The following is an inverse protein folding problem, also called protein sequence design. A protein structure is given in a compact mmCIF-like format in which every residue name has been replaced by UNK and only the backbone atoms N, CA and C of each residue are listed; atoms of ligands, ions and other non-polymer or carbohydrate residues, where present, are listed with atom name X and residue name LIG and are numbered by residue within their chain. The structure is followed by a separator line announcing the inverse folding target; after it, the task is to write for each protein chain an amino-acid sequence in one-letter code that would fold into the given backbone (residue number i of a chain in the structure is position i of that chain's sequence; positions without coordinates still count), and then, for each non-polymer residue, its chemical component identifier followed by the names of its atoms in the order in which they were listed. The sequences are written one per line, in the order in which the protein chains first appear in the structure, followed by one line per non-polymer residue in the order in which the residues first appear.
data_IF_411203255363
#
_entry.id   IF_411203255363
#
_cell.length_a   1.000
_cell.length_b   1.000
_cell.length_c   1.000
_cell.angle_alpha   90.00
_cell.angle_beta   90.00
_cell.angle_gamma   90.00
#
_symmetry.space_group_name_H-M   'P 1'
#
loop_
_entity.id
_entity.type
_entity.pdbx_description
1 polymer ?
#
# COMPACT_ATOMS: atom_id res chain seq x y z
N UNK A 1 -4.47 15.64 -16.41
CA UNK A 1 -5.52 15.64 -15.43
C UNK A 1 -6.76 16.79 -15.30
N UNK A 2 -7.65 15.92 -14.18
CA UNK A 2 -8.73 16.44 -14.41
C UNK A 2 -9.06 17.56 -13.86
N UNK A 3 -9.69 18.98 -13.87
CA UNK A 3 -9.97 19.60 -12.67
C UNK A 3 -11.08 19.27 -11.97
N UNK A 4 -10.94 19.58 -10.81
CA UNK A 4 -11.60 19.27 -9.78
C UNK A 4 -12.48 20.31 -8.47
N UNK A 5 -12.02 21.32 -9.05
CA UNK A 5 -11.91 22.68 -8.21
C UNK A 5 -13.39 23.16 -7.81
N UNK A 6 -14.72 22.54 -8.58
CA UNK A 6 -16.33 22.48 -8.44
C UNK A 6 -16.60 21.22 -7.44
N UNK A 7 -15.74 20.53 -6.99
CA UNK A 7 -16.08 19.06 -6.30
C UNK A 7 -16.12 19.50 -4.55
N UNK A 8 -17.17 19.27 -4.48
CA UNK A 8 -16.78 19.00 -2.46
C UNK A 8 -15.63 18.38 -2.13
N UNK A 9 -15.31 18.75 -0.58
CA UNK A 9 -14.22 17.19 0.13
C UNK A 9 -15.36 17.05 0.48
N UNK A 10 -14.92 15.45 0.60
CA UNK A 10 -15.29 14.47 1.27
C UNK A 10 -14.56 13.76 1.98
N UNK A 11 -14.92 13.05 2.97
CA UNK A 11 -14.16 12.00 3.56
C UNK A 11 -14.52 10.56 2.89
N UNK A 12 -12.84 10.41 2.38
CA UNK A 12 -12.65 9.45 0.98
C UNK A 12 -11.97 8.33 1.74
N UNK A 13 -12.56 6.96 1.39
CA UNK A 13 -11.52 5.94 1.78
C UNK A 13 -11.13 4.74 0.55
N UNK A 14 -9.42 4.29 0.24
CA UNK A 14 -9.91 2.84 -0.85
C UNK A 14 -9.38 2.36 0.41
N UNK A 15 -9.42 0.95 -0.56
CA UNK A 15 -8.93 -0.56 0.16
C UNK A 15 -7.91 -0.97 -0.97
N UNK A 16 -6.91 -1.74 -0.92
CA UNK A 16 -6.51 -2.57 -2.24
C UNK A 16 -5.62 -3.46 -1.14
N UNK A 17 -5.38 -4.81 -2.14
CA UNK A 17 -5.01 -5.76 -1.94
C UNK A 17 -3.74 -6.41 -2.77
N UNK A 18 -2.58 -7.17 -2.66
CA UNK A 18 -1.94 -7.71 -3.44
C UNK A 18 -1.51 -8.94 -2.70
N UNK A 19 -0.69 -10.53 -3.82
CA UNK A 19 -0.09 -11.16 -3.36
C UNK A 19 1.43 -11.36 -3.82
N UNK A 20 2.13 -11.26 -3.37
CA UNK A 20 3.47 -11.99 -3.41
C UNK A 20 3.79 -13.17 -3.53
N UNK A 21 3.56 -14.41 -4.46
CA UNK A 21 4.18 -15.38 -4.38
C UNK A 21 5.38 -15.86 -4.23
N UNK A 22 6.20 -16.15 -3.10
CA UNK A 22 7.24 -16.84 -3.09
C UNK A 22 7.57 -18.56 -3.21
N UNK A 23 8.76 -18.86 -3.66
CA UNK A 23 9.22 -20.33 -3.34
C UNK A 23 8.71 -20.77 -1.92
N UNK A 24 8.95 -22.16 -1.62
CA UNK A 24 8.54 -22.44 -0.14
C UNK A 24 10.01 -22.19 0.91
N UNK A 25 11.24 -22.22 -0.14
CA UNK A 25 12.26 -21.93 0.23
C UNK A 25 12.47 -20.28 0.96
N UNK A 26 11.93 -19.43 0.12
CA UNK A 26 11.44 -18.03 0.61
C UNK A 26 10.71 -17.84 1.73
N UNK A 27 9.97 -18.79 1.55
CA UNK A 27 8.73 -18.22 2.19
C UNK A 27 8.71 -18.50 4.27
N UNK A 28 9.35 -19.85 3.98
CA UNK A 28 10.22 -20.04 5.34
C UNK A 28 11.43 -19.57 6.10
N UNK A 29 12.44 -19.00 5.14
CA UNK A 29 13.15 -17.96 5.37
C UNK A 29 12.25 -16.60 6.02
N UNK A 30 11.54 -15.89 5.31
CA UNK A 30 10.69 -14.80 5.86
C UNK A 30 9.69 -15.41 7.54
N UNK A 31 8.96 -16.21 6.77
CA UNK A 31 8.39 -16.72 8.28
C UNK A 31 9.42 -17.20 9.69
N UNK A 32 10.79 -17.46 9.30
CA UNK A 32 11.52 -17.60 10.77
C UNK A 32 12.52 -16.02 11.02
N UNK A 33 12.06 -15.25 9.88
CA UNK A 33 12.49 -13.79 10.64
C UNK A 33 14.20 -14.43 9.88
N UNK A 34 14.90 -15.51 8.82
CA UNK A 34 16.36 -15.39 9.05
C UNK A 34 17.03 -15.02 7.68
N UNK A 35 16.28 -13.69 6.91
CA UNK A 35 16.51 -13.40 5.87
C UNK A 35 17.54 -12.19 6.51
N UNK A 36 18.94 -12.39 5.61
CA UNK A 36 20.06 -11.83 5.85
C UNK A 36 20.36 -10.31 6.06
N UNK A 37 19.14 -9.55 5.06
CA UNK A 37 18.42 -8.45 5.20
C UNK A 37 17.64 -7.90 5.89
N UNK A 38 17.55 -8.27 7.06
CA UNK A 38 16.71 -7.77 8.16
C UNK A 38 15.26 -8.31 7.87
N UNK A 39 14.34 -7.73 8.37
CA UNK A 39 12.69 -8.14 8.62
C UNK A 39 12.27 -7.42 7.48
N UNK A 40 11.98 -8.59 6.32
CA UNK A 40 11.53 -7.74 5.27
C UNK A 40 10.11 -7.45 5.13
N UNK A 41 9.16 -7.65 6.32
CA UNK A 41 7.86 -7.50 6.46
C UNK A 41 7.70 -6.32 6.90
N UNK A 42 8.67 -5.87 8.03
CA UNK A 42 8.56 -4.63 8.83
C UNK A 42 9.09 -3.03 7.58
N UNK A 43 9.97 -3.55 7.00
CA UNK A 43 10.73 -3.11 6.19
C UNK A 43 9.43 -2.47 4.54
N UNK A 44 8.78 -3.72 4.04
CA UNK A 44 8.34 -4.02 3.70
C UNK A 44 6.31 -2.58 3.69
N UNK A 45 6.17 -2.79 5.02
CA UNK A 45 5.23 -2.20 5.53
C UNK A 45 5.21 -0.36 5.52
N UNK A 46 6.62 0.17 5.60
CA UNK A 46 7.02 1.50 5.86
C UNK A 46 7.11 1.66 4.24
N UNK A 47 7.78 0.76 3.42
CA UNK A 47 8.10 1.36 2.18
C UNK A 47 6.61 1.07 1.85
N UNK A 48 5.73 0.86 1.76
CA UNK A 48 4.19 0.79 1.31
C UNK A 48 3.63 2.37 2.20
N UNK A 49 3.70 2.48 3.22
CA UNK A 49 3.64 3.95 3.76
C UNK A 49 4.38 4.75 3.13
N UNK A 50 5.54 4.86 2.79
CA UNK A 50 5.98 5.58 2.07
C UNK A 50 6.01 5.77 0.37
N UNK A 51 5.57 5.01 -0.54
CA UNK A 51 4.83 4.99 -1.51
C UNK A 51 3.59 5.82 -1.95
N UNK A 52 2.79 4.98 -1.05
CA UNK A 52 1.84 6.10 -0.99
C UNK A 52 1.12 7.72 -0.76
N UNK A 53 2.71 8.41 0.08
CA UNK A 53 2.47 9.78 0.08
C UNK A 53 3.44 10.02 -1.42
N UNK A 54 4.09 9.36 -2.06
CA UNK A 54 5.06 9.52 -3.37
C UNK A 54 3.97 8.89 -4.17
N UNK A 55 2.77 9.29 -4.61
CA UNK A 55 1.88 8.12 -5.80
C UNK A 55 1.53 9.58 -6.59
N UNK A 56 1.50 10.52 -6.17
CA UNK A 56 1.29 11.74 -7.27
C UNK A 56 2.90 12.19 -8.19
N UNK A 57 3.79 11.64 -7.81
CA UNK A 57 5.03 12.23 -7.73
C UNK A 57 5.59 10.59 -9.12
N UNK A 58 4.72 9.37 -8.99
CA UNK A 58 4.85 8.32 -9.79
C UNK A 58 3.77 8.13 -10.92
N UNK A 59 2.93 8.79 -10.46
CA UNK A 59 1.72 8.59 -11.52
C UNK A 59 0.96 9.96 -11.77
N UNK A 60 1.47 10.02 -13.40
CA UNK A 60 1.29 11.22 -14.11
C UNK A 60 0.44 12.26 -14.11
N UNK A 61 -0.32 11.53 -13.98
CA UNK A 61 -2.12 12.39 -13.86
C UNK A 61 -2.69 12.21 -12.08
N UNK A 62 -1.78 11.54 -11.22
CA UNK A 62 -2.69 11.77 -10.20
C UNK A 62 -2.96 13.38 -9.63
N UNK A 63 -3.82 13.80 -9.01
CA UNK A 63 -3.86 14.76 -8.06
C UNK A 63 -2.88 14.63 -7.12
N UNK A 64 -2.14 15.62 -6.38
CA UNK A 64 -1.55 15.63 -5.36
C UNK A 64 -2.74 15.62 -4.69
N UNK A 65 -2.38 14.79 -3.19
CA UNK A 65 -3.28 14.62 -1.97
C UNK A 65 -2.93 14.30 -0.88
N UNK A 66 -3.51 15.21 -0.22
CA UNK A 66 -3.03 14.95 1.38
C UNK A 66 -3.60 13.79 2.16
N UNK A 67 -2.91 12.74 2.13
CA UNK A 67 -3.32 11.57 3.20
C UNK A 67 -3.46 11.58 4.34
N UNK A 68 -4.50 11.66 5.22
CA UNK A 68 -4.94 11.47 6.33
C UNK A 68 -4.60 10.60 7.07
N UNK A 69 -4.84 8.89 6.88
CA UNK A 69 -4.10 7.63 7.28
C UNK A 69 -3.96 6.91 6.35
N UNK A 70 -2.76 6.25 6.03
CA UNK A 70 -2.61 5.04 5.32
C UNK A 70 -1.57 3.84 6.02
N UNK A 71 -2.64 2.47 6.20
CA UNK A 71 -1.88 1.33 7.00
C UNK A 71 -2.11 0.34 5.98
N UNK A 72 -0.79 0.00 6.01
CA UNK A 72 -0.87 -1.28 5.59
C UNK A 72 -0.44 -2.36 6.35
N UNK A 73 -0.90 -3.63 5.97
CA UNK A 73 -0.43 -4.92 6.35
C UNK A 73 -0.05 -6.05 5.52
N UNK A 74 0.40 -6.69 6.11
CA UNK A 74 1.25 -8.06 5.75
C UNK A 74 0.78 -9.42 6.32
N UNK A 75 0.48 -10.29 5.58
CA UNK A 75 -0.02 -11.45 6.23
C UNK A 75 0.35 -12.52 5.14
N UNK A 76 1.38 -13.66 6.32
CA UNK A 76 1.67 -14.78 5.57
C UNK A 76 1.17 -16.39 5.17
N UNK A 77 0.47 -16.08 3.95
CA UNK A 77 -0.21 -17.33 4.02
C UNK A 77 0.53 -18.62 3.65
N UNK A 78 0.64 -19.39 4.75
CA UNK A 78 1.58 -20.68 4.36
C UNK A 78 0.98 -22.10 3.50
N UNK A 79 -0.68 -22.38 3.54
CA UNK A 79 -1.15 -22.96 2.28
C UNK A 79 -0.79 -22.55 0.84
N UNK A 80 -0.32 -21.03 0.65
CA UNK A 80 -0.15 -20.60 -1.18
C UNK A 80 1.74 -20.32 -0.62
N UNK A 81 2.17 -20.11 0.39
CA UNK A 81 3.17 -19.80 0.22
C UNK A 81 3.85 -18.11 -0.43
N UNK A 82 2.49 -17.37 -0.01
CA UNK A 82 2.45 -16.11 -0.36
C UNK A 82 2.65 -15.15 0.87
N UNK A 83 3.17 -14.04 0.27
CA UNK A 83 2.76 -12.92 1.12
C UNK A 83 1.38 -11.74 1.03
N UNK A 84 0.56 -11.92 1.76
CA UNK A 84 -1.18 -11.15 1.33
C UNK A 84 -0.82 -9.84 2.06
N UNK A 85 -1.17 -8.54 1.12
CA UNK A 85 -0.94 -7.30 1.51
C UNK A 85 -2.12 -6.54 1.38
N UNK A 86 -2.44 -6.16 2.03
CA UNK A 86 -3.68 -4.83 2.16
C UNK A 86 -3.82 -3.33 2.74
N UNK A 87 -3.80 -2.77 1.74
CA UNK A 87 -3.86 -1.31 2.32
C UNK A 87 -4.95 -0.55 2.49
N UNK A 88 -5.47 0.49 3.35
CA UNK A 88 -6.28 1.04 3.56
C UNK A 88 -5.79 2.79 3.44
N UNK A 89 -6.16 3.54 2.88
CA UNK A 89 -6.10 4.64 2.59
C UNK A 89 -7.09 5.66 2.96
N UNK A 90 -6.69 6.76 3.66
CA UNK A 90 -7.93 7.63 4.21
C UNK A 90 -7.83 9.14 3.74
N UNK A 91 -8.35 10.28 3.09
CA UNK A 91 -8.57 11.37 2.63
C UNK A 91 -9.45 11.94 2.85
N UNK A 92 -9.56 13.51 3.30
CA UNK A 92 -10.82 14.51 3.02
C UNK A 92 -9.90 15.30 1.58
N UNK A 93 -10.29 14.96 0.38
CA UNK A 93 -10.27 15.73 -1.06
C UNK A 93 -11.31 15.57 -1.67
N UNK A 94 -11.28 16.42 -2.74
CA UNK A 94 -12.12 16.39 -4.17
C UNK A 94 -12.35 15.24 -4.96
N UNK A 95 -11.24 14.10 -4.78
CA UNK A 95 -10.80 13.09 -5.64
C UNK A 95 -10.73 12.21 -5.03
N UNK A 96 -11.00 10.64 -5.43
CA UNK A 96 -10.66 9.53 -4.92
C UNK A 96 -9.46 9.33 -4.76
N UNK A 97 -8.89 8.54 -3.67
CA UNK A 97 -7.30 7.68 -3.03
C UNK A 97 -6.84 6.77 -3.34
N UNK A 98 -7.74 5.74 -3.94
CA UNK A 98 -7.69 4.60 -5.20
C UNK A 98 -6.32 4.19 -5.11
N UNK A 99 -5.27 5.51 -6.00
CA UNK A 99 -4.25 5.34 -6.48
C UNK A 99 -3.26 5.20 -5.05
N UNK A 100 -3.45 5.81 -3.52
CA UNK A 100 -2.89 5.71 -2.71
C UNK A 100 -2.85 4.42 -2.18
N UNK A 101 -3.73 3.93 -2.09
CA UNK A 101 -4.23 2.65 -1.58
C UNK A 101 -3.62 1.25 -2.67
N UNK A 102 -3.17 1.26 -3.49
CA UNK A 102 -2.82 0.60 -4.82
C UNK A 102 -1.16 1.04 -4.69
#
# INVERSE_FOLDING_TARGET
MVDVSSKEKTVRTAEASAEVHVSKKVFDKIKSNEIQKGDVLAVAKISGIQAAKKTSELIPLCHNIFISSIDVVLNLNEKKNTVEIKSLAKTIAQTGIEMEAL
#
